data_IF_549908986881
#
_entry.id   IF_549908986881
#
_cell.length_a   1.000
_cell.length_b   1.000
_cell.length_c   1.000
_cell.angle_alpha   90.00
_cell.angle_beta   90.00
_cell.angle_gamma   90.00
#
_symmetry.space_group_name_H-M   'P 1'
#
loop_
_entity.id
_entity.type
_entity.pdbx_description
1 polymer ?
#
# COMPACT_ATOMS: atom_id res chain seq x y z
N UNK A 1 -28.24 18.93 5.82
CA UNK A 1 -26.92 17.86 6.00
C UNK A 1 -26.77 16.75 5.16
N UNK A 2 -26.31 17.11 3.83
CA UNK A 2 -26.21 16.11 2.90
C UNK A 2 -25.39 14.87 3.15
N UNK A 3 -25.98 13.71 3.30
CA UNK A 3 -26.06 12.30 3.62
C UNK A 3 -24.90 11.77 2.89
N UNK A 4 -23.51 12.52 3.16
CA UNK A 4 -22.37 11.14 2.45
C UNK A 4 -22.83 10.16 2.06
N UNK A 5 -23.25 9.44 1.31
CA UNK A 5 -23.14 8.14 0.99
C UNK A 5 -22.14 7.58 0.72
N UNK A 6 -21.27 7.09 1.84
CA UNK A 6 -19.64 6.39 1.05
C UNK A 6 -20.16 4.67 0.97
N UNK A 7 -20.35 4.55 -0.13
CA UNK A 7 -20.89 3.26 -0.66
C UNK A 7 -18.90 2.69 -0.87
N UNK A 8 -18.39 1.89 0.13
CA UNK A 8 -17.26 1.33 0.03
C UNK A 8 -17.20 0.26 -1.34
N UNK A 9 -17.71 -0.25 -2.45
CA UNK A 9 -17.84 -0.53 -3.36
C UNK A 9 -17.55 0.61 -4.60
N UNK A 10 -17.41 1.62 -4.19
CA UNK A 10 -17.20 2.95 -5.19
C UNK A 10 -16.10 3.31 -4.43
N UNK A 11 -15.34 3.00 -5.45
CA UNK A 11 -13.91 3.88 -5.12
C UNK A 11 -13.95 5.50 -5.63
N UNK A 12 -14.66 6.34 -4.53
CA UNK A 12 -14.48 7.74 -4.63
C UNK A 12 -13.68 8.30 -3.56
N UNK A 13 -12.58 8.44 -3.65
CA UNK A 13 -12.02 9.54 -3.23
C UNK A 13 -12.09 11.01 -3.68
N UNK A 14 -12.02 11.85 -2.52
CA UNK A 14 -11.86 13.18 -2.22
C UNK A 14 -10.76 13.63 -4.21
N UNK A 15 -11.33 14.35 -4.94
CA UNK A 15 -10.50 14.93 -6.19
C UNK A 15 -9.01 15.47 -5.73
N UNK A 16 -8.86 16.07 -4.62
CA UNK A 16 -6.90 15.63 -4.23
C UNK A 16 -6.86 14.63 -4.48
N UNK A 17 -7.07 13.34 -3.73
CA UNK A 17 -6.58 12.50 -3.60
C UNK A 17 -6.30 11.45 -5.12
N UNK A 18 -7.43 11.72 -6.03
CA UNK A 18 -7.55 11.25 -7.39
C UNK A 18 -6.10 10.58 -8.43
N UNK A 19 -5.38 11.98 -8.51
CA UNK A 19 -4.08 11.92 -8.95
C UNK A 19 -2.72 11.37 -7.99
N UNK A 20 -3.27 11.22 -6.53
CA UNK A 20 -1.88 10.89 -5.56
C UNK A 20 -1.47 9.98 -5.49
N UNK A 21 -0.20 9.26 -5.77
CA UNK A 21 0.46 8.23 -5.34
C UNK A 21 0.28 7.73 -3.94
N UNK A 22 0.29 6.40 -3.85
CA UNK A 22 -0.28 5.45 -2.48
C UNK A 22 1.09 5.66 -1.78
N UNK A 23 1.41 5.37 -1.05
CA UNK A 23 2.62 4.49 -0.44
C UNK A 23 2.15 3.31 0.78
N UNK A 24 2.83 2.46 0.36
CA UNK A 24 2.64 1.22 1.31
C UNK A 24 3.17 1.24 2.27
N UNK A 25 2.91 0.69 3.33
CA UNK A 25 3.88 0.14 4.70
C UNK A 25 5.21 -0.14 4.39
N UNK A 26 5.74 -1.00 3.27
CA UNK A 26 7.24 -1.09 3.17
C UNK A 26 7.93 0.09 3.05
N UNK A 27 7.14 1.10 1.90
CA UNK A 27 7.80 2.28 1.11
C UNK A 27 7.42 3.18 2.10
N UNK A 28 6.76 3.05 3.34
CA UNK A 28 7.09 4.09 3.79
C UNK A 28 8.25 3.98 5.11
N UNK A 29 8.40 2.52 5.46
CA UNK A 29 9.13 2.19 6.25
C UNK A 29 11.09 2.36 5.94
N UNK A 30 10.98 2.51 4.49
CA UNK A 30 12.43 2.67 3.79
C UNK A 30 12.41 4.48 4.11
N UNK A 31 11.20 5.08 3.25
CA UNK A 31 11.54 6.45 3.15
C UNK A 31 12.03 7.16 4.20
N UNK A 32 10.50 6.73 5.66
CA UNK A 32 11.40 7.59 6.90
C UNK A 32 12.45 6.67 7.56
N UNK A 33 12.98 5.81 7.04
CA UNK A 33 14.17 5.42 7.90
C UNK A 33 15.58 5.94 7.14
N UNK A 34 15.15 6.49 5.55
CA UNK A 34 16.14 7.44 5.21
C UNK A 34 16.02 8.78 5.24
N UNK A 35 15.09 9.56 6.08
CA UNK A 35 14.54 10.28 6.45
C UNK A 35 15.02 10.72 8.03
N UNK A 36 15.26 9.57 8.67
CA UNK A 36 15.56 9.34 9.98
C UNK A 36 17.01 9.95 9.92
N UNK A 37 17.61 9.05 9.32
CA UNK A 37 19.33 8.97 8.97
C UNK A 37 19.96 10.20 8.72
N UNK A 38 19.17 10.86 7.51
CA UNK A 38 19.69 11.75 6.60
C UNK A 38 19.01 13.40 7.10
N UNK A 39 17.74 13.70 7.97
CA UNK A 39 17.31 14.79 8.49
C UNK A 39 17.54 15.00 9.92
N UNK A 40 18.61 15.36 10.92
CA UNK A 40 18.80 15.36 11.84
C UNK A 40 18.25 17.26 12.32
N UNK A 41 18.04 18.27 11.49
CA UNK A 41 17.38 19.53 11.60
C UNK A 41 16.45 19.51 11.60
N UNK A 42 15.43 18.65 12.58
CA UNK A 42 14.05 18.76 12.22
C UNK A 42 13.45 19.74 14.01
N UNK A 43 12.07 20.22 14.25
CA UNK A 43 11.71 19.83 15.52
C UNK A 43 11.69 18.50 16.07
N UNK A 44 11.53 19.01 17.27
CA UNK A 44 11.48 17.37 18.35
C UNK A 44 9.96 16.78 18.12
N UNK A 45 8.89 17.19 17.92
CA UNK A 45 7.47 16.95 17.40
C UNK A 45 7.69 16.21 16.44
N UNK A 46 7.84 16.65 15.29
CA UNK A 46 8.19 16.11 13.83
C UNK A 46 8.91 14.50 13.99
N UNK A 47 10.50 14.99 14.47
CA UNK A 47 11.00 13.35 14.89
C UNK A 47 10.23 12.50 15.51
N UNK A 48 9.60 13.03 16.65
CA UNK A 48 8.44 12.13 17.48
C UNK A 48 7.62 11.33 16.23
N UNK A 49 6.90 12.08 15.64
CA UNK A 49 5.88 11.62 14.73
C UNK A 49 6.83 10.84 13.43
N UNK A 50 7.45 10.95 13.34
CA UNK A 50 8.32 10.37 11.68
C UNK A 50 8.79 8.27 12.67
N UNK A 51 9.34 9.26 13.95
CA UNK A 51 9.69 7.77 15.11
C UNK A 51 8.74 6.99 15.14
N UNK A 52 7.83 7.00 15.42
CA UNK A 52 6.54 6.58 15.43
C UNK A 52 5.73 6.03 14.44
N UNK A 53 5.84 6.66 13.54
CA UNK A 53 5.16 6.26 12.27
C UNK A 53 6.41 4.60 11.35
N UNK A 54 7.26 5.27 11.64
CA UNK A 54 8.39 4.45 11.44
C UNK A 54 8.52 3.16 11.77
N UNK A 55 8.30 3.37 13.65
CA UNK A 55 7.86 2.00 14.02
C UNK A 55 7.19 1.55 13.67
N UNK A 56 5.65 1.86 13.42
CA UNK A 56 4.37 1.10 13.31
C UNK A 56 4.81 0.70 11.70
N UNK A 57 5.46 1.45 10.95
CA UNK A 57 5.89 0.88 9.39
C UNK A 57 6.55 -0.35 9.57
N UNK A 58 7.25 -0.46 10.29
CA UNK A 58 8.38 -1.37 10.55
C UNK A 58 7.96 -3.03 10.77
N UNK A 59 6.98 -2.60 11.47
CA UNK A 59 6.12 -3.59 12.80
C UNK A 59 5.44 -4.48 11.48
N UNK A 60 4.93 -3.71 10.50
CA UNK A 60 3.62 -4.24 9.82
C UNK A 60 4.47 -4.14 8.24
N UNK A 61 5.33 -3.88 8.09
CA UNK A 61 5.86 -4.08 6.63
C UNK A 61 6.15 -5.34 6.40
N UNK A 62 5.43 -6.07 5.12
CA UNK A 62 5.19 -7.90 5.33
C UNK A 62 6.80 -7.75 4.37
N UNK A 63 6.96 -7.15 3.56
CA UNK A 63 8.46 -6.85 2.71
C UNK A 63 9.62 -5.81 3.09
N UNK A 64 10.97 -6.54 3.36
CA UNK A 64 11.70 -5.41 4.11
C UNK A 64 12.81 -5.26 2.95
N UNK A 65 13.07 -6.33 1.78
CA UNK A 65 14.02 -6.11 0.64
C UNK A 65 13.50 -4.60 -0.32
N UNK A 66 14.55 -3.78 -0.65
CA UNK A 66 14.08 -2.66 -1.24
C UNK A 66 13.79 -2.85 -3.05
N UNK A 67 14.51 -4.31 -2.84
CA UNK A 67 14.63 -4.39 -4.26
C UNK A 67 13.32 -5.04 -5.16
N UNK A 68 12.70 -5.66 -3.92
CA UNK A 68 11.38 -6.17 -3.98
C UNK A 68 10.29 -5.08 -4.35
N UNK A 69 10.08 -4.53 -3.47
CA UNK A 69 9.33 -3.15 -3.27
C UNK A 69 9.59 -2.86 -4.70
N UNK A 70 9.83 -2.18 -5.22
CA UNK A 70 10.52 -1.61 -6.14
C UNK A 70 10.00 -1.94 -7.33
N UNK A 71 10.54 -3.54 -7.36
CA UNK A 71 10.08 -4.23 -8.39
C UNK A 71 8.21 -4.49 -8.25
N UNK A 72 7.95 -4.97 -7.32
CA UNK A 72 6.31 -4.87 -6.71
C UNK A 72 5.46 -3.97 -7.58
N UNK A 73 6.26 -2.16 -6.93
CA UNK A 73 5.36 -1.38 -8.00
C UNK A 73 5.31 -0.98 -9.01
N UNK A 74 6.72 -1.42 -9.89
CA UNK A 74 6.87 -0.90 -11.04
C UNK A 74 6.05 -2.25 -11.95
N UNK A 75 6.21 -3.65 -11.14
CA UNK A 75 4.89 -4.96 -12.18
C UNK A 75 3.99 -3.93 -12.19
N UNK A 76 2.64 -3.70 -11.00
CA UNK A 76 1.85 -3.41 -10.40
C UNK A 76 1.48 -1.99 -11.61
N UNK A 77 2.16 -1.09 -11.13
CA UNK A 77 1.55 -0.18 -12.30
C UNK A 77 2.13 -0.17 -13.71
N UNK A 78 2.74 -1.13 -13.98
CA UNK A 78 2.77 -1.21 -15.71
C UNK A 78 1.09 -1.97 -16.16
N UNK A 79 1.05 -3.05 -15.02
CA UNK A 79 -0.75 -3.55 -15.83
C UNK A 79 -1.82 -2.54 -15.72
N UNK A 80 -1.32 -1.68 -14.78
CA UNK A 80 -2.51 -0.65 -15.11
C UNK A 80 -3.96 -0.83 -14.17
N UNK A 81 -4.20 -1.82 -13.85
CA UNK A 81 -5.49 -2.32 -13.64
C UNK A 81 -5.76 -2.00 -12.14
N UNK A 82 -4.87 -1.90 -11.56
CA UNK A 82 -5.64 -1.16 -9.64
C UNK A 82 -4.97 0.54 -10.08
N UNK A 83 -6.25 0.83 -8.91
CA UNK A 83 -5.61 2.15 -7.89
C UNK A 83 -4.40 2.23 -7.08
N UNK A 84 -4.02 3.32 -7.25
CA UNK A 84 -2.63 3.13 -6.13
C UNK A 84 -3.45 2.75 -4.80
N UNK A 85 -4.69 3.07 -4.03
CA UNK A 85 -4.88 2.73 -3.02
C UNK A 85 -5.06 1.37 -2.74
N UNK A 86 -5.60 0.76 -3.72
CA UNK A 86 -5.51 -0.47 -4.16
C UNK A 86 -4.55 -1.39 -4.00
N UNK A 87 -3.45 -1.29 -4.91
CA UNK A 87 -2.35 -1.47 -4.65
C UNK A 87 -1.97 -1.20 -3.56
N UNK A 88 -1.68 -0.08 -2.73
CA UNK A 88 -0.85 0.26 -1.58
C UNK A 88 -1.65 -1.09 -0.41
N UNK A 89 -3.44 -1.36 -0.17
CA UNK A 89 -3.95 -1.99 0.37
C UNK A 89 -3.82 -3.46 0.05
N UNK A 90 -3.20 -3.84 -1.11
CA UNK A 90 -3.08 -5.48 -1.09
C UNK A 90 -1.88 -5.85 -0.42
N UNK A 91 -1.03 -4.60 -0.69
CA UNK A 91 0.58 -5.07 -0.13
C UNK A 91 0.49 -5.00 0.98
N UNK A 92 -0.10 -3.67 1.70
CA UNK A 92 -0.15 -4.14 3.17
C UNK A 92 -1.42 -5.05 3.66
N UNK A 93 -2.25 -5.21 3.20
CA UNK A 93 -3.01 -6.41 4.36
C UNK A 93 -2.73 -7.84 3.59
N UNK A 94 -2.08 -8.25 2.76
CA UNK A 94 -1.96 -9.52 1.89
C UNK A 94 -2.66 -10.72 1.53
N UNK A 95 -3.78 -10.52 1.47
CA UNK A 95 -5.34 -11.39 1.50
C UNK A 95 -4.40 -12.79 0.54
N UNK A 96 -4.78 -14.07 1.27
CA UNK A 96 -4.76 -15.00 0.69
C UNK A 96 -5.33 -15.67 -0.17
N UNK A 97 -6.57 -15.32 -0.68
CA UNK A 97 -7.62 -15.85 -1.91
C UNK A 97 -8.10 -14.33 -2.47
N UNK A 98 -8.31 -14.32 -3.64
CA UNK A 98 -9.43 -13.71 -3.95
C UNK A 98 -10.89 -12.84 -3.19
N UNK A 99 -11.25 -14.45 -3.28
CA UNK A 99 -12.58 -13.63 -1.89
C UNK A 99 -12.18 -12.79 -0.59
N UNK A 100 -11.03 -13.46 -0.12
CA UNK A 100 -10.97 -12.32 1.46
C UNK A 100 -10.18 -10.87 0.07
N UNK A 101 -9.62 -10.94 -0.34
CA UNK A 101 -8.97 -9.44 -0.85
C UNK A 101 -10.73 -8.22 -1.73
N UNK A 102 -11.22 -9.32 -2.05
CA UNK A 102 -12.57 -8.55 -2.67
C UNK A 102 -13.52 -7.98 -1.59
N UNK A 103 -13.26 -9.22 -0.12
CA UNK A 103 -14.01 -8.45 0.94
C UNK A 103 -13.49 -7.51 1.93
N UNK A 104 -12.15 -7.51 1.67
CA UNK A 104 -11.07 -6.39 2.19
C UNK A 104 -11.40 -4.79 1.54
N UNK A 105 -11.12 -5.44 0.43
CA UNK A 105 -11.17 -4.22 -0.44
C UNK A 105 -12.08 -4.30 -1.79
N UNK A 106 -13.25 -3.97 -1.84
CA UNK A 106 -14.44 -4.14 -2.32
C UNK A 106 -14.84 -3.41 -4.09
N UNK A 107 -14.08 -2.15 -3.97
CA UNK A 107 -13.70 -1.84 -5.15
C UNK A 107 -12.79 -2.64 -6.02
N UNK A 108 -12.01 -4.06 -5.75
CA UNK A 108 -11.40 -4.98 -6.54
C UNK A 108 -12.32 -5.62 -7.24
N UNK A 109 -13.93 -5.77 -6.98
CA UNK A 109 -14.75 -6.33 -7.33
C UNK A 109 -14.72 -6.59 -9.29
N UNK A 110 -14.48 -5.18 -9.50
CA UNK A 110 -14.23 -4.76 -10.65
C UNK A 110 -13.33 -5.51 -11.74
N UNK A 111 -11.98 -6.03 -10.88
CA UNK A 111 -11.45 -6.87 -11.79
C UNK A 111 -11.58 -8.56 -11.87
N UNK A 112 -10.99 -9.04 -12.48
CA UNK A 112 -11.39 -10.49 -12.63
C UNK A 112 -10.58 -11.50 -11.55
N UNK A 113 -10.75 -12.35 -11.28
CA UNK A 113 -10.31 -13.29 -10.06
C UNK A 113 -9.16 -13.71 -11.01
N UNK A 114 -8.73 -14.37 -11.64
CA UNK A 114 -7.16 -14.68 -12.33
C UNK A 114 -6.52 -13.24 -12.57
N UNK A 115 -6.76 -12.29 -12.50
CA UNK A 115 -5.99 -11.34 -12.68
C UNK A 115 -5.36 -10.93 -10.92
N UNK A 116 -6.57 -10.51 -10.20
CA UNK A 116 -6.08 -10.84 -8.71
C UNK A 116 -5.51 -11.73 -8.16
N UNK A 117 -5.47 -13.02 -8.52
CA UNK A 117 -4.90 -14.22 -7.95
C UNK A 117 -3.35 -14.22 -8.60
N UNK A 118 -2.98 -13.48 -9.70
CA UNK A 118 -1.73 -13.74 -10.07
C UNK A 118 -1.30 -12.47 -9.68
N UNK A 119 -1.46 -11.40 -8.94
CA UNK A 119 -1.06 -10.03 -8.75
C UNK A 119 -0.53 -10.80 -7.21
N UNK A 120 -1.69 -11.62 -6.30
CA UNK A 120 -1.45 -12.15 -5.03
C UNK A 120 -0.59 -13.35 -4.81
N UNK A 121 0.17 -14.35 -6.06
CA UNK A 121 0.93 -15.28 -6.31
C UNK A 121 2.21 -14.21 -6.92
N UNK A 122 2.39 -13.14 -6.92
CA UNK A 122 3.18 -12.10 -7.34
C UNK A 122 3.98 -11.88 -5.75
N UNK A 123 3.00 -11.36 -5.70
CA UNK A 123 3.21 -10.54 -3.68
C UNK A 123 3.71 -11.93 -2.67
N UNK A 124 2.98 -12.82 -3.17
CA UNK A 124 3.55 -14.55 -1.86
C UNK A 124 5.14 -14.51 -2.25
N UNK A 125 5.42 -14.61 -3.86
CA UNK A 125 6.16 -15.23 -3.96
C UNK A 125 7.99 -14.23 -3.80
N UNK A 126 7.21 -12.82 -3.31
CA UNK A 126 8.48 -12.31 -2.99
C UNK A 126 8.96 -11.92 -1.47
N UNK A 127 7.28 -12.47 -0.82
CA UNK A 127 7.36 -12.55 0.79
C UNK A 127 8.27 -13.47 1.23
N UNK A 128 8.45 -14.59 0.34
CA UNK A 128 9.26 -16.05 0.55
C UNK A 128 10.64 -15.86 0.52
N UNK A 129 11.02 -14.89 -0.19
CA UNK A 129 12.05 -14.54 -0.99
C UNK A 129 12.57 -13.17 0.21
N UNK A 130 12.16 -12.74 0.94
CA UNK A 130 12.28 -11.60 1.94
C UNK A 130 12.84 -11.74 3.53
#
# INVERSE_FOLDING_TARGET
MESYNFDPSKFELDPEFKNSKCLNLCELHLILGDQLRLHHNRNDTAIQFIKTSHEYASRFAILKCRNAIVDIRTTIERDGLLHEFEMASLVNLLPKSVEEAKSLIPSLSRISDDKINSILELLESYRVQS
#
